data_IF_166429223672
#
_entry.id   IF_166429223672
#
_cell.length_a   1.000
_cell.length_b   1.000
_cell.length_c   1.000
_cell.angle_alpha   90.00
_cell.angle_beta   90.00
_cell.angle_gamma   90.00
#
_symmetry.space_group_name_H-M   'P 1'
#
loop_
_entity.id
_entity.type
_entity.pdbx_description
1 polymer ?
#
# COMPACT_ATOMS: atom_id res chain seq x y z
N UNK A 1 -5.86 24.61 -2.73
CA UNK A 1 -4.76 23.77 -1.94
C UNK A 1 -5.75 22.89 -1.17
N UNK A 2 -5.72 21.77 -1.57
CA UNK A 2 -7.12 20.96 -0.14
C UNK A 2 -5.19 19.66 0.68
N UNK A 3 -5.69 19.84 1.46
CA UNK A 3 -5.16 18.48 2.70
C UNK A 3 -6.29 17.69 2.72
N UNK A 4 -6.11 16.37 2.11
CA UNK A 4 -7.04 15.45 1.85
C UNK A 4 -6.35 14.68 3.18
N UNK A 5 -6.95 13.65 4.03
CA UNK A 5 -6.85 12.34 5.09
C UNK A 5 -7.37 11.47 4.63
N UNK A 6 -6.10 10.36 3.57
CA UNK A 6 -6.16 9.58 2.84
C UNK A 6 -7.28 8.35 3.74
N UNK A 7 -6.47 8.27 5.05
CA UNK A 7 -7.20 7.27 5.67
C UNK A 7 -8.54 7.34 6.67
N UNK A 8 -9.73 8.18 5.66
CA UNK A 8 -10.78 7.97 6.10
C UNK A 8 -11.86 7.38 5.51
N UNK A 9 -12.04 6.19 5.61
CA UNK A 9 -13.01 5.83 5.77
C UNK A 9 -13.84 5.86 6.84
N UNK A 10 -14.82 6.35 5.68
CA UNK A 10 -17.04 7.04 6.44
C UNK A 10 -17.13 6.31 8.21
N UNK A 11 -16.64 7.66 9.12
CA UNK A 11 -17.38 7.17 10.20
C UNK A 11 -18.45 6.50 10.29
N UNK A 12 -19.02 5.03 10.20
CA UNK A 12 -20.19 4.83 11.06
C UNK A 12 -20.41 4.69 12.46
N UNK A 13 -20.69 6.07 13.05
CA UNK A 13 -20.73 6.04 14.52
C UNK A 13 -22.00 5.07 14.59
N UNK A 14 -21.43 3.57 15.19
CA UNK A 14 -22.81 2.78 15.29
C UNK A 14 -22.01 2.08 16.91
N UNK A 15 -23.08 1.84 17.74
CA UNK A 15 -22.68 1.02 18.50
C UNK A 15 -22.51 -0.54 18.26
N UNK A 16 -21.29 -0.99 18.64
CA UNK A 16 -21.09 -2.43 18.88
C UNK A 16 -22.08 -3.42 18.85
N UNK A 17 -23.12 -3.63 17.71
CA UNK A 17 -23.81 -4.80 17.56
C UNK A 17 -23.20 -5.22 16.34
N UNK A 18 -22.71 -6.10 16.46
CA UNK A 18 -21.96 -7.30 15.20
C UNK A 18 -23.53 -7.77 14.33
N UNK A 19 -23.14 -7.29 12.92
CA UNK A 19 -24.25 -7.79 12.09
C UNK A 19 -24.58 -9.65 12.60
N UNK A 20 -25.71 -10.18 12.09
CA UNK A 20 -25.80 -11.49 12.24
C UNK A 20 -24.88 -12.13 10.94
N UNK A 21 -24.51 -13.21 12.04
CA UNK A 21 -23.04 -13.67 11.50
C UNK A 21 -21.75 -13.33 11.31
N UNK A 22 -21.55 -12.03 11.77
CA UNK A 22 -20.34 -11.74 11.99
C UNK A 22 -19.68 -11.75 13.47
N UNK A 23 -18.44 -12.49 13.86
CA UNK A 23 -17.53 -12.19 15.12
C UNK A 23 -16.79 -11.42 15.21
N UNK A 24 -16.85 -10.65 16.47
CA UNK A 24 -15.93 -9.64 16.53
C UNK A 24 -14.98 -10.20 17.81
N UNK A 25 -13.90 -9.75 18.37
CA UNK A 25 -12.93 -10.31 19.22
C UNK A 25 -12.08 -9.52 19.88
N UNK A 26 -11.47 -8.94 21.05
CA UNK A 26 -10.38 -8.34 21.14
C UNK A 26 -9.54 -8.92 22.27
N UNK A 27 -8.22 -8.10 22.09
CA UNK A 27 -6.75 -9.21 22.81
C UNK A 27 -6.85 -9.97 23.00
N UNK A 28 -6.72 -10.75 24.28
CA UNK A 28 -6.37 -12.23 24.59
C UNK A 28 -7.67 -13.35 23.72
N UNK A 29 -8.46 -12.36 23.41
CA UNK A 29 -10.11 -13.71 22.88
C UNK A 29 -9.39 -13.63 21.10
N UNK A 30 -9.21 -12.33 20.84
CA UNK A 30 -8.60 -12.11 19.37
C UNK A 30 -7.22 -12.92 18.96
N UNK A 31 -6.51 -13.24 20.19
CA UNK A 31 -5.35 -14.12 20.08
C UNK A 31 -5.64 -15.75 19.59
N UNK A 32 -6.53 -15.44 20.77
CA UNK A 32 -6.94 -17.42 20.31
C UNK A 32 -7.37 -17.36 19.55
N UNK A 33 -8.49 -16.86 18.64
CA UNK A 33 -8.96 -17.14 17.47
C UNK A 33 -8.03 -17.28 16.65
N UNK A 34 -7.34 -16.38 16.52
CA UNK A 34 -6.29 -15.58 15.41
C UNK A 34 -5.39 -17.41 15.57
N UNK A 35 -4.80 -17.28 16.46
CA UNK A 35 -3.99 -18.38 16.84
C UNK A 35 -4.64 -20.22 16.29
N UNK A 36 -6.13 -20.37 16.47
CA UNK A 36 -6.62 -21.83 16.02
C UNK A 36 -6.57 -21.70 14.62
N UNK A 37 -7.33 -20.37 14.17
CA UNK A 37 -6.65 -19.94 12.44
C UNK A 37 -5.46 -20.53 11.74
N UNK A 38 -4.58 -19.99 12.56
CA UNK A 38 -3.31 -20.32 12.12
C UNK A 38 -2.86 -21.87 12.94
N UNK A 39 -3.62 -23.03 13.22
CA UNK A 39 -3.12 -24.15 13.63
C UNK A 39 -2.43 -24.78 12.86
N UNK A 40 -1.35 -25.32 12.83
CA UNK A 40 -0.71 -26.15 11.56
C UNK A 40 0.41 -24.86 11.29
N UNK A 41 0.51 -24.05 11.17
CA UNK A 41 1.56 -22.92 11.13
C UNK A 41 2.56 -22.38 12.45
N UNK A 42 3.12 -23.14 12.92
CA UNK A 42 4.23 -22.34 14.24
C UNK A 42 4.86 -20.92 13.76
N UNK A 43 5.49 -20.69 12.93
CA UNK A 43 5.94 -19.67 12.65
C UNK A 43 4.75 -17.91 12.45
N UNK A 44 3.30 -18.60 11.92
CA UNK A 44 2.58 -17.51 11.42
C UNK A 44 1.99 -17.26 12.99
N UNK A 45 1.79 -18.43 14.25
CA UNK A 45 1.24 -17.96 15.56
C UNK A 45 2.48 -17.58 15.97
N UNK A 46 3.96 -17.51 15.27
CA UNK A 46 4.60 -16.37 16.36
C UNK A 46 4.59 -14.99 15.77
N UNK A 47 3.95 -15.03 14.74
CA UNK A 47 3.73 -13.48 14.16
C UNK A 47 2.70 -13.21 14.82
N UNK A 48 1.90 -13.83 14.98
CA UNK A 48 0.43 -13.15 15.67
C UNK A 48 0.77 -13.04 16.65
N UNK A 49 1.48 -13.18 17.67
CA UNK A 49 1.89 -13.32 19.16
C UNK A 49 2.92 -11.85 19.33
N UNK A 50 3.24 -11.77 18.29
CA UNK A 50 4.22 -10.38 17.92
C UNK A 50 3.37 -9.36 17.65
N UNK A 51 2.64 -9.22 16.94
CA UNK A 51 1.61 -8.28 16.47
C UNK A 51 0.45 -8.03 17.67
N UNK A 52 -0.05 -9.21 18.45
CA UNK A 52 -0.75 -9.23 19.54
C UNK A 52 0.27 -8.49 20.95
N UNK A 53 1.20 -8.70 21.25
CA UNK A 53 1.72 -8.12 22.51
C UNK A 53 2.33 -6.79 22.12
N UNK A 54 2.52 -6.36 20.95
CA UNK A 54 2.62 -4.81 20.57
C UNK A 54 1.02 -4.41 20.15
N UNK A 55 0.71 -4.34 19.81
CA UNK A 55 -1.19 -3.66 19.72
C UNK A 55 -1.73 -4.20 21.10
N UNK A 56 -2.02 -5.19 21.82
CA UNK A 56 -2.59 -5.67 22.83
C UNK A 56 -4.14 -5.81 22.82
N UNK A 57 -5.01 -4.68 23.49
CA UNK A 57 -6.38 -4.38 23.34
C UNK A 57 -6.79 -3.40 22.31
N UNK A 58 -5.51 -2.71 21.66
CA UNK A 58 -5.84 -1.84 20.29
C UNK A 58 -6.09 -3.15 19.13
N UNK A 59 -5.79 -4.15 19.22
CA UNK A 59 -5.93 -5.23 18.20
C UNK A 59 -7.54 -5.47 18.42
N UNK A 60 -8.07 -5.60 17.19
CA UNK A 60 -9.50 -5.91 17.02
C UNK A 60 -9.82 -7.08 15.82
N UNK A 61 -10.09 -8.55 16.24
CA UNK A 61 -9.89 -9.22 14.93
C UNK A 61 -11.64 -9.57 14.73
N UNK A 62 -11.87 -9.09 13.29
CA UNK A 62 -13.30 -9.84 12.87
C UNK A 62 -13.52 -11.15 11.92
N UNK A 63 -14.39 -11.65 12.15
CA UNK A 63 -14.59 -12.50 11.11
C UNK A 63 -15.74 -12.88 10.73
N UNK A 64 -16.39 -13.48 9.75
CA UNK A 64 -17.77 -13.71 8.62
C UNK A 64 -17.06 -13.75 6.67
N UNK A 65 -18.20 -14.93 6.59
CA UNK A 65 -18.06 -15.41 5.36
C UNK A 65 -19.19 -13.98 4.64
N UNK A 66 -19.42 -12.96 4.91
CA UNK A 66 -19.72 -11.77 4.79
C UNK A 66 -19.27 -10.45 4.07
N UNK A 67 -17.87 -11.24 4.39
CA UNK A 67 -16.69 -10.13 3.97
C UNK A 67 -16.59 -10.33 2.37
N UNK A 68 -16.41 -9.33 1.67
CA UNK A 68 -16.05 -9.31 0.75
C UNK A 68 -14.56 -9.45 -0.06
N UNK A 69 -13.57 -9.14 1.22
CA UNK A 69 -12.23 -10.01 1.39
C UNK A 69 -11.54 -9.64 2.33
N UNK A 70 -11.03 -10.47 2.54
CA UNK A 70 -10.17 -10.05 3.68
C UNK A 70 -9.19 -8.57 3.72
N UNK A 71 -9.20 -8.28 4.76
CA UNK A 71 -8.12 -6.80 4.85
C UNK A 71 -7.58 -6.82 6.59
N UNK A 72 -6.46 -5.83 6.45
CA UNK A 72 -6.39 -4.77 7.21
C UNK A 72 -6.90 -3.66 7.57
N UNK A 73 -7.11 -2.49 9.04
CA UNK A 73 -7.33 -1.45 9.02
C UNK A 73 -6.66 -0.98 9.86
N UNK A 74 -5.58 0.08 9.90
CA UNK A 74 -5.41 0.97 11.22
C UNK A 74 -6.00 2.27 11.33
N UNK A 75 -6.84 2.55 12.18
CA UNK A 75 -8.12 3.20 12.39
C UNK A 75 -7.03 4.30 13.26
N UNK A 76 -6.91 5.90 12.90
CA UNK A 76 -6.20 6.89 13.55
C UNK A 76 -7.06 7.46 13.75
N UNK A 77 -7.33 8.75 15.43
CA UNK A 77 -7.74 9.86 15.39
C UNK A 77 -6.64 11.42 14.25
N UNK A 78 -6.82 11.66 14.15
CA UNK A 78 -5.64 12.75 13.69
C UNK A 78 -5.62 14.21 14.35
N UNK A 79 -6.70 14.29 14.98
CA UNK A 79 -6.83 15.59 16.13
C UNK A 79 -7.53 15.64 17.22
N UNK A 80 -6.67 15.33 18.64
CA UNK A 80 -5.23 14.82 18.28
C UNK A 80 -5.00 13.41 17.61
N UNK A 81 -3.17 13.41 17.58
CA UNK A 81 -3.46 12.13 16.82
C UNK A 81 -3.02 11.18 18.01
N UNK A 82 -3.78 9.95 17.47
CA UNK A 82 -3.41 8.55 18.39
C UNK A 82 -4.07 7.77 17.77
N UNK A 83 -3.94 6.07 17.92
CA UNK A 83 -4.13 5.63 17.77
C UNK A 83 -5.25 4.69 18.17
N UNK A 84 -6.71 4.58 16.76
CA UNK A 84 -7.95 3.95 17.80
C UNK A 84 -7.57 2.17 17.84
N UNK A 85 -7.54 1.90 16.52
CA UNK A 85 -7.47 0.52 16.66
C UNK A 85 -6.50 -0.33 15.63
N UNK A 86 -6.02 -1.24 15.49
CA UNK A 86 -5.50 -1.96 14.84
C UNK A 86 -6.61 -3.22 14.05
N UNK A 87 -7.09 -3.55 12.77
CA UNK A 87 -7.97 -3.95 12.83
C UNK A 87 -7.70 -5.26 11.86
N UNK A 88 -7.97 -6.49 11.67
CA UNK A 88 -8.34 -7.73 10.88
C UNK A 88 -9.38 -8.11 10.79
N UNK A 89 -10.30 -8.02 9.74
CA UNK A 89 -11.40 -8.36 9.20
C UNK A 89 -11.23 -9.49 7.87
N UNK A 90 -11.51 -10.83 8.54
CA UNK A 90 -11.16 -12.66 7.92
C UNK A 90 -12.43 -12.35 7.26
N UNK A 91 -12.14 -12.99 6.09
CA UNK A 91 -12.94 -13.63 5.28
C UNK A 91 -13.49 -15.07 5.35
N UNK A 92 -14.30 -15.68 5.55
CA UNK A 92 -14.36 -16.73 6.19
C UNK A 92 -14.99 -17.92 4.87
N UNK A 93 -14.77 -18.99 5.03
CA UNK A 93 -15.84 -19.78 3.76
C UNK A 93 -14.60 -19.92 2.63
N UNK A 94 -13.76 -19.46 2.65
CA UNK A 94 -12.56 -19.73 1.17
C UNK A 94 -11.56 -21.21 2.15
N UNK A 95 -10.99 -21.33 1.05
CA UNK A 95 -9.85 -22.46 1.62
C UNK A 95 -8.36 -21.84 1.88
N UNK A 96 -8.23 -21.11 1.67
CA UNK A 96 -7.36 -19.97 1.88
C UNK A 96 -7.37 -19.20 3.25
N UNK A 97 -8.03 -19.42 4.05
CA UNK A 97 -8.22 -18.53 5.62
C UNK A 97 -6.84 -18.49 6.38
N UNK A 98 -6.05 -19.08 6.35
CA UNK A 98 -4.28 -19.06 7.25
C UNK A 98 -3.84 -18.39 6.64
N UNK A 99 -3.99 -18.62 5.35
CA UNK A 99 -2.86 -17.34 4.34
C UNK A 99 -3.51 -16.45 4.32
N UNK A 100 -4.54 -16.02 3.85
CA UNK A 100 -5.14 -14.25 3.88
C UNK A 100 -4.80 -13.83 5.63
N UNK A 101 -5.01 -14.90 6.88
CA UNK A 101 -4.43 -14.30 7.89
C UNK A 101 -3.24 -13.96 8.12
N UNK A 102 -2.63 -14.63 7.38
CA UNK A 102 -0.97 -14.38 8.17
C UNK A 102 -0.64 -13.44 6.79
N UNK A 103 -1.20 -13.03 5.86
CA UNK A 103 -0.57 -12.07 5.19
C UNK A 103 -1.53 -10.48 5.71
N UNK A 104 -2.41 -10.18 6.30
CA UNK A 104 -2.73 -9.19 7.09
C UNK A 104 -1.87 -8.85 8.10
N UNK A 105 -1.60 -10.36 9.13
CA UNK A 105 -0.72 -10.19 9.89
C UNK A 105 0.82 -9.68 9.64
N UNK A 106 1.28 -9.78 8.53
CA UNK A 106 2.40 -9.02 7.84
C UNK A 106 2.62 -7.58 7.81
N UNK A 107 1.04 -6.98 7.12
CA UNK A 107 1.10 -5.55 6.90
C UNK A 107 0.56 -5.11 7.66
N UNK A 108 0.16 -5.26 9.46
CA UNK A 108 0.02 -5.15 10.72
C UNK A 108 2.16 -5.11 11.23
N UNK A 109 2.17 -5.81 11.08
CA UNK A 109 3.69 -6.13 11.54
C UNK A 109 4.79 -5.17 11.08
N UNK A 110 4.92 -4.39 9.89
CA UNK A 110 5.32 -3.67 9.10
C UNK A 110 5.07 -2.34 10.01
N UNK A 111 4.08 -2.19 10.67
CA UNK A 111 3.94 -0.69 11.93
C UNK A 111 5.14 -1.06 12.77
N UNK A 112 4.91 -2.17 13.28
CA UNK A 112 6.05 -2.72 14.58
C UNK A 112 7.50 -2.52 14.20
N UNK A 113 7.43 -2.83 12.58
CA UNK A 113 9.32 -2.47 12.29
C UNK A 113 9.05 -1.04 12.29
N UNK A 114 8.32 -0.16 12.47
CA UNK A 114 8.69 1.50 12.44
C UNK A 114 8.65 1.77 10.78
N UNK A 115 7.57 1.20 9.86
CA UNK A 115 7.30 1.56 8.89
C UNK A 115 6.07 2.72 9.25
N UNK A 116 5.99 3.46 8.69
CA UNK A 116 4.95 5.15 8.98
C UNK A 116 3.75 4.89 7.68
N UNK A 117 2.72 5.37 8.11
CA UNK A 117 1.60 5.39 7.54
C UNK A 117 1.27 6.92 7.11
N UNK A 118 1.22 6.83 5.85
CA UNK A 118 0.68 8.77 5.40
C UNK A 118 -0.53 9.12 5.87
N UNK A 119 -0.39 10.49 6.03
CA UNK A 119 -1.63 11.30 6.69
C UNK A 119 -2.52 12.42 6.18
N UNK A 120 -1.89 12.54 5.31
CA UNK A 120 -1.97 13.87 4.19
C UNK A 120 -1.39 13.66 3.01
N UNK A 121 -2.47 14.04 1.84
CA UNK A 121 -2.36 13.97 0.67
C UNK A 121 -2.40 15.31 0.17
N UNK A 122 -1.40 15.91 -0.30
CA UNK A 122 -2.13 17.78 -0.83
C UNK A 122 -1.83 17.73 -2.32
N UNK A 123 -3.50 18.01 -2.32
CA UNK A 123 -4.21 18.06 -4.05
C UNK A 123 -4.24 19.10 -4.87
N UNK A 124 -3.61 19.87 -5.60
CA UNK A 124 -3.19 20.83 -6.37
C UNK A 124 -5.19 21.17 -6.87
N UNK A 125 -5.33 22.37 -6.90
CA UNK A 125 -6.42 23.30 -6.50
C UNK A 125 -7.52 22.76 -8.53
N UNK A 126 -6.98 22.55 -9.40
CA UNK A 126 -7.32 21.97 -10.56
C UNK A 126 -7.98 20.59 -10.61
N UNK A 127 -7.03 19.54 -9.56
CA UNK A 127 -7.64 18.51 -9.71
C UNK A 127 -8.17 17.87 -8.37
N UNK A 128 -8.88 18.76 -7.80
CA UNK A 128 -9.78 18.53 -6.66
C UNK A 128 -11.29 17.80 -6.97
N UNK A 129 -11.50 17.98 -8.10
CA UNK A 129 -12.67 17.05 -8.39
C UNK A 129 -12.03 15.37 -8.75
N UNK A 130 -10.92 15.01 -8.62
CA UNK A 130 -10.20 14.06 -8.87
C UNK A 130 -9.82 13.19 -7.53
N UNK A 131 -9.88 14.15 -6.33
CA UNK A 131 -9.52 13.78 -4.86
C UNK A 131 -9.95 12.36 -4.23
N UNK A 132 -10.88 11.77 -4.76
CA UNK A 132 -11.03 10.11 -4.04
C UNK A 132 -10.11 9.68 -5.10
N UNK A 133 -10.20 9.62 -6.10
CA UNK A 133 -8.95 8.68 -7.35
C UNK A 133 -7.39 8.78 -6.66
N UNK A 134 -7.15 10.07 -6.76
CA UNK A 134 -5.53 10.10 -6.21
C UNK A 134 -5.48 9.67 -5.19
N UNK A 135 -6.41 9.46 -4.05
CA UNK A 135 -6.19 9.09 -2.86
C UNK A 135 -6.25 7.16 -2.82
N UNK A 136 -7.11 7.05 -3.36
CA UNK A 136 -7.14 5.62 -4.00
C UNK A 136 -5.93 4.91 -4.53
N UNK A 137 -5.35 5.75 -5.62
CA UNK A 137 -4.29 5.81 -6.42
C UNK A 137 -2.63 5.38 -5.22
N UNK A 138 -2.92 6.85 -4.48
CA UNK A 138 -2.09 6.49 -3.02
C UNK A 138 -1.87 5.32 -2.06
N UNK A 139 -2.78 4.64 -1.97
CA UNK A 139 -3.28 3.55 -1.39
C UNK A 139 -2.29 2.32 -1.60
N UNK A 140 -3.16 2.20 -3.74
CA UNK A 140 -2.60 0.99 -4.11
C UNK A 140 -1.24 1.02 -4.45
N UNK A 141 -0.58 2.20 -4.72
CA UNK A 141 0.71 2.02 -4.39
C UNK A 141 1.56 1.96 -3.07
N UNK A 142 1.06 1.90 -2.06
CA UNK A 142 1.50 1.88 -0.43
C UNK A 142 1.51 0.17 -0.75
N UNK A 143 0.29 -0.66 -0.62
CA UNK A 143 0.12 -1.83 -0.60
C UNK A 143 1.06 -2.27 -1.87
N UNK A 144 0.78 -2.18 -2.96
CA UNK A 144 1.96 -2.92 -3.75
C UNK A 144 3.50 -2.88 -3.32
N UNK A 145 3.46 -1.58 -2.73
CA UNK A 145 5.18 -2.00 -1.98
C UNK A 145 5.08 -2.95 -0.85
N UNK A 146 3.94 -2.67 0.08
CA UNK A 146 3.96 -3.53 1.25
C UNK A 146 4.41 -4.98 0.92
N UNK A 147 3.24 -5.46 -0.64
CA UNK A 147 3.30 -7.02 -0.79
C UNK A 147 4.62 -7.10 -0.98
N UNK A 148 5.46 -6.11 -1.81
CA UNK A 148 6.59 -6.37 -2.22
C UNK A 148 7.19 -6.87 -1.31
N UNK A 149 7.48 -6.06 0.25
CA UNK A 149 8.13 -6.35 1.40
C UNK A 149 7.77 -7.59 2.30
N UNK A 150 6.77 -7.33 2.30
CA UNK A 150 5.87 -9.44 2.40
C UNK A 150 6.15 -10.10 2.39
N UNK A 151 6.47 -10.51 0.93
CA UNK A 151 6.35 -11.74 -0.35
C UNK A 151 7.76 -12.74 0.67
N UNK A 152 8.58 -12.60 0.61
CA UNK A 152 9.36 -13.14 1.27
C UNK A 152 9.24 -13.91 2.66
N UNK A 153 8.58 -12.55 3.58
CA UNK A 153 8.52 -13.10 4.67
C UNK A 153 6.83 -14.10 4.89
N UNK A 154 5.99 -14.07 3.98
CA UNK A 154 5.09 -14.75 3.40
C UNK A 154 5.41 -16.25 2.92
N UNK A 155 6.46 -16.45 2.45
CA UNK A 155 7.12 -17.72 2.04
C UNK A 155 7.70 -18.06 3.33
N UNK A 156 8.38 -17.43 3.88
CA UNK A 156 9.12 -18.31 4.89
C UNK A 156 7.85 -18.71 6.42
N UNK A 157 7.09 -17.91 6.37
CA UNK A 157 5.97 -18.52 7.42
C UNK A 157 5.68 -20.02 6.98
N UNK A 158 5.51 -20.43 5.83
CA UNK A 158 5.21 -22.14 5.10
C UNK A 158 4.27 -21.79 4.00
N UNK A 159 3.87 -20.75 3.52
CA UNK A 159 3.33 -20.87 2.93
C UNK A 159 3.12 -20.57 1.53
N UNK A 160 2.18 -21.67 0.52
CA UNK A 160 2.61 -21.47 -1.12
C UNK A 160 2.29 -19.88 -1.44
N UNK A 161 4.00 -19.85 -2.38
CA UNK A 161 4.03 -18.01 -2.54
C UNK A 161 3.02 -17.73 -3.83
N UNK A 162 2.23 -18.68 -4.49
CA UNK A 162 0.96 -18.68 -5.36
C UNK A 162 -0.19 -18.19 -4.77
N UNK A 163 0.01 -18.66 -3.27
CA UNK A 163 -1.09 -17.89 -2.35
C UNK A 163 -0.68 -16.31 -1.59
N UNK A 164 0.25 -15.99 -2.19
CA UNK A 164 0.22 -14.59 -1.52
C UNK A 164 -0.58 -13.14 -2.21
N UNK A 165 -0.52 -13.24 -3.27
CA UNK A 165 -1.53 -12.69 -4.84
C UNK A 165 -2.82 -13.26 -4.57
N UNK A 166 -4.05 -12.33 -5.12
CA UNK A 166 -5.53 -13.19 -5.16
C UNK A 166 -4.65 -13.11 -7.06
N UNK A 167 -4.81 -14.24 -7.37
CA UNK A 167 -4.49 -14.34 -9.07
C UNK A 167 -5.62 -13.55 -9.66
N UNK A 168 -5.06 -12.62 -10.49
CA UNK A 168 -6.41 -11.63 -11.25
C UNK A 168 -6.81 -12.85 -12.24
N UNK A 169 -7.98 -13.14 -12.61
CA UNK A 169 -8.78 -13.49 -13.26
C UNK A 169 -9.04 -12.60 -14.20
N UNK A 170 -9.03 -11.68 -14.61
CA UNK A 170 -9.34 -11.07 -15.36
C UNK A 170 -8.56 -10.04 -16.47
N UNK A 171 -8.22 -10.75 -17.58
CA UNK A 171 -7.54 -10.48 -18.63
C UNK A 171 -8.18 -9.05 -19.15
N UNK A 172 -6.90 -8.05 -19.04
CA UNK A 172 -7.75 -6.56 -19.40
C UNK A 172 -7.00 -6.48 -21.05
N UNK A 173 -8.16 -5.91 -22.01
CA UNK A 173 -7.90 -5.59 -23.14
C UNK A 173 -7.61 -4.47 -23.12
N UNK A 174 -6.33 -4.11 -23.05
CA UNK A 174 -5.41 -2.59 -23.01
C UNK A 174 -5.50 -1.99 -24.57
N UNK A 175 -5.93 -3.01 -25.90
CA UNK A 175 -6.04 -2.25 -26.88
C UNK A 175 -7.39 -1.98 -26.97
N UNK A 176 -8.49 -2.29 -26.69
CA UNK A 176 -9.59 -1.64 -26.37
C UNK A 176 -9.89 -0.40 -25.54
N UNK A 177 -9.44 -0.69 -24.60
CA UNK A 177 -9.08 0.52 -23.00
C UNK A 177 -8.32 1.90 -23.89
N UNK A 178 -7.17 1.68 -24.45
CA UNK A 178 -6.49 2.46 -25.43
C UNK A 178 -7.60 3.40 -26.28
N UNK A 179 -8.36 2.31 -27.16
CA UNK A 179 -9.10 2.60 -28.02
C UNK A 179 -10.24 3.43 -27.44
N UNK A 180 -10.83 3.32 -26.40
CA UNK A 180 -11.82 4.20 -25.19
C UNK A 180 -11.27 5.45 -24.90
N UNK A 181 -10.15 5.38 -24.28
CA UNK A 181 -9.34 6.51 -23.80
C UNK A 181 -8.96 7.41 -24.35
N UNK A 182 -8.37 6.83 -25.98
CA UNK A 182 -8.01 8.12 -27.00
C UNK A 182 -8.94 8.85 -27.11
N UNK A 183 -10.70 8.34 -27.09
CA UNK A 183 -11.96 9.26 -27.41
C UNK A 183 -12.29 9.86 -26.23
N UNK A 184 -11.61 9.94 -25.25
CA UNK A 184 -12.37 10.15 -23.66
C UNK A 184 -11.64 11.42 -23.61
N UNK A 185 -12.17 12.29 -22.28
CA UNK A 185 -12.04 13.52 -21.78
C UNK A 185 -11.17 13.47 -21.05
N UNK A 186 -10.58 12.17 -20.26
CA UNK A 186 -10.01 12.38 -19.16
C UNK A 186 -8.99 13.25 -19.00
N UNK A 187 -8.43 13.97 -18.09
CA UNK A 187 -7.17 14.83 -17.90
C UNK A 187 -5.91 13.68 -17.92
N UNK A 188 -4.90 14.43 -18.98
CA UNK A 188 -3.79 13.21 -18.64
C UNK A 188 -3.29 13.14 -17.19
N UNK A 189 -3.40 14.51 -16.64
CA UNK A 189 -2.57 14.13 -15.57
C UNK A 189 -3.28 13.35 -14.70
N UNK A 190 -4.74 13.00 -14.62
CA UNK A 190 -5.48 11.62 -14.09
C UNK A 190 -5.13 10.27 -14.54
N UNK A 191 -5.01 10.31 -15.91
CA UNK A 191 -4.97 9.20 -16.59
C UNK A 191 -3.62 8.33 -16.66
N UNK A 192 -2.71 9.61 -16.89
CA UNK A 192 -1.73 9.03 -17.02
C UNK A 192 -1.00 7.93 -15.44
N UNK A 193 -1.33 8.76 -14.26
CA UNK A 193 -1.00 7.90 -13.22
C UNK A 193 -1.92 6.73 -13.21
N UNK A 194 -2.78 6.59 -13.97
CA UNK A 194 -3.62 4.88 -13.91
C UNK A 194 -2.90 4.21 -14.75
N UNK A 195 -2.29 4.44 -15.51
CA UNK A 195 -1.18 3.73 -17.00
C UNK A 195 0.08 2.80 -15.89
N UNK A 196 0.85 3.84 -15.24
CA UNK A 196 1.83 3.96 -14.08
C UNK A 196 0.99 2.27 -13.28
N UNK A 197 -0.01 2.74 -12.62
CA UNK A 197 -0.51 2.11 -11.75
C UNK A 197 -0.85 0.65 -12.41
N UNK A 198 -1.86 0.23 -13.70
CA UNK A 198 -1.49 -0.53 -14.56
C UNK A 198 -0.42 -1.82 -14.43
N UNK A 199 0.61 -0.96 -15.30
CA UNK A 199 1.78 -1.52 -15.00
C UNK A 199 2.80 -2.05 -13.64
N UNK A 200 2.27 -1.09 -13.12
CA UNK A 200 2.71 -1.57 -11.61
C UNK A 200 2.00 -2.60 -11.34
N UNK A 201 0.89 -2.85 -11.43
CA UNK A 201 0.08 -4.21 -10.29
C UNK A 201 0.18 -5.22 -11.22
N UNK A 202 0.58 -5.54 -11.97
CA UNK A 202 1.12 -6.46 -13.05
C UNK A 202 1.98 -7.18 -12.75
N UNK A 203 3.32 -5.93 -12.97
CA UNK A 203 4.85 -6.14 -12.40
C UNK A 203 4.80 -6.43 -10.90
N UNK A 204 4.44 -6.25 -10.17
CA UNK A 204 4.49 -6.81 -8.85
C UNK A 204 3.67 -8.07 -8.42
N UNK A 205 2.56 -8.43 -9.20
CA UNK A 205 1.98 -10.04 -9.51
C UNK A 205 2.90 -10.89 -9.81
N UNK A 206 3.42 -10.68 -11.28
CA UNK A 206 4.36 -11.32 -11.73
C UNK A 206 6.05 -11.61 -10.78
N UNK A 207 6.15 -10.95 -9.82
CA UNK A 207 7.38 -11.29 -9.50
C UNK A 207 6.62 -11.76 -8.03
N UNK A 208 5.68 -11.88 -7.64
CA UNK A 208 5.05 -12.51 -6.46
C UNK A 208 4.51 -14.12 -6.92
N UNK A 209 4.87 -14.56 -7.85
CA UNK A 209 3.68 -15.71 -8.24
C UNK A 209 2.77 -16.15 -9.53
N UNK A 210 2.74 -14.74 -9.61
CA UNK A 210 1.19 -14.36 -11.08
C UNK A 210 1.33 -15.36 -12.20
N UNK A 211 2.93 -15.59 -12.42
CA UNK A 211 3.61 -16.80 -13.45
C UNK A 211 3.85 -15.25 -15.11
N UNK A 212 3.94 -15.66 -16.05
CA UNK A 212 4.21 -15.07 -17.65
C UNK A 212 2.84 -14.18 -17.85
N UNK A 213 1.77 -14.78 -17.56
CA UNK A 213 0.48 -14.04 -17.83
C UNK A 213 0.32 -12.54 -17.14
N UNK A 214 0.53 -12.18 -16.37
CA UNK A 214 1.31 -11.29 -15.20
C UNK A 214 2.15 -10.23 -16.00
N UNK A 215 3.55 -11.05 -16.35
CA UNK A 215 4.58 -10.13 -16.94
C UNK A 215 4.03 -9.39 -18.35
N UNK A 216 3.07 -10.52 -19.36
CA UNK A 216 2.36 -10.43 -20.69
C UNK A 216 1.50 -8.75 -20.44
N UNK A 217 0.37 -9.09 -19.21
CA UNK A 217 -0.41 -7.69 -19.28
C UNK A 217 0.59 -6.87 -18.48
N UNK A 218 1.73 -7.03 -17.78
CA UNK A 218 2.39 -5.94 -17.61
C UNK A 218 3.32 -5.09 -18.98
N UNK A 219 3.50 -5.84 -20.07
CA UNK A 219 3.73 -5.76 -21.00
C UNK A 219 3.04 -5.10 -22.29
N UNK A 220 1.54 -5.20 -22.20
CA UNK A 220 0.49 -4.62 -22.76
C UNK A 220 0.44 -3.25 -22.21
N UNK A 221 -0.18 -3.30 -20.60
CA UNK A 221 -0.28 -2.17 -20.20
C UNK A 221 0.91 -1.03 -20.78
N UNK A 222 2.61 -1.34 -20.42
CA UNK A 222 3.42 -0.61 -21.15
C UNK A 222 3.19 0.11 -22.22
N UNK A 223 3.21 -1.02 -23.82
CA UNK A 223 2.64 -0.93 -25.13
C UNK A 223 1.55 -0.06 -25.59
N UNK A 224 0.65 -0.19 -25.05
CA UNK A 224 -0.91 0.49 -24.97
C UNK A 224 -0.65 2.03 -24.69
N UNK A 225 -0.15 1.98 -23.32
CA UNK A 225 -0.32 3.50 -22.28
C UNK A 225 1.37 4.14 -23.01
N UNK A 226 2.49 3.26 -23.87
CA UNK A 226 3.15 4.22 -24.64
C UNK A 226 2.74 4.82 -25.50
N UNK A 227 1.46 4.37 -26.41
CA UNK A 227 1.30 4.96 -27.37
C UNK A 227 -0.07 6.33 -27.04
N UNK A 228 -0.20 6.81 -25.93
CA UNK A 228 -0.88 7.50 -25.20
C UNK A 228 0.04 8.60 -24.80
N UNK A 229 0.57 7.95 -24.04
CA UNK A 229 2.06 8.73 -22.92
C UNK A 229 3.39 8.05 -23.38
N UNK A 230 4.54 8.85 -24.32
CA UNK A 230 5.36 8.22 -24.56
C UNK A 230 6.55 8.04 -23.61
N UNK A 231 6.55 9.04 -22.59
CA UNK A 231 7.29 9.01 -21.22
C UNK A 231 6.97 7.54 -20.18
N UNK A 232 5.99 7.07 -20.38
CA UNK A 232 5.51 5.48 -19.48
C UNK A 232 6.68 4.81 -19.34
N UNK A 233 7.49 4.64 -21.00
CA UNK A 233 8.56 3.88 -21.01
C UNK A 233 9.72 3.99 -20.60
N UNK A 234 10.26 5.37 -19.95
CA UNK A 234 11.07 5.77 -19.17
C UNK A 234 10.37 5.19 -17.54
N UNK A 235 9.58 6.03 -17.54
CA UNK A 235 9.03 6.14 -15.85
C UNK A 235 9.00 4.54 -15.44
N UNK A 236 8.24 3.63 -16.53
CA UNK A 236 8.67 2.21 -16.13
C UNK A 236 9.66 1.65 -15.48
N UNK A 237 10.55 1.48 -16.89
CA UNK A 237 12.19 1.47 -16.25
C UNK A 237 12.78 2.01 -15.12
N UNK A 238 12.47 3.36 -14.52
CA UNK A 238 12.78 3.75 -13.28
C UNK A 238 12.41 3.15 -12.35
N UNK A 239 10.86 2.90 -12.42
CA UNK A 239 9.61 1.58 -11.47
C UNK A 239 10.55 0.68 -11.12
N UNK A 240 11.00 -0.06 -12.42
CA UNK A 240 11.87 -1.72 -12.16
C UNK A 240 12.75 -1.34 -11.72
N UNK A 241 13.82 0.07 -11.56
CA UNK A 241 15.38 -0.06 -11.27
C UNK A 241 14.90 0.16 -9.89
N UNK A 242 13.81 0.90 -9.29
CA UNK A 242 13.67 1.11 -8.00
C UNK A 242 13.05 0.13 -7.01
N UNK A 243 12.09 -1.04 -7.99
CA UNK A 243 12.04 -2.16 -7.19
C UNK A 243 13.57 -2.56 -7.31
N UNK A 244 14.05 -2.73 -7.17
CA UNK A 244 15.42 -3.77 -7.45
C UNK A 244 16.71 -3.32 -6.59
N UNK A 245 16.47 -1.82 -6.50
CA UNK A 245 17.27 -0.81 -5.52
C UNK A 245 17.00 -1.18 -3.87
N UNK A 246 15.28 -1.61 -3.70
CA UNK A 246 14.78 -1.79 -2.56
C UNK A 246 14.86 -1.47 -1.51
N UNK A 247 15.35 -0.21 -1.22
CA UNK A 247 15.85 1.05 -0.38
C UNK A 247 14.08 1.55 -0.13
N UNK A 248 13.18 1.40 -0.04
CA UNK A 248 12.05 0.95 0.43
C UNK A 248 11.74 0.19 1.63
N UNK A 249 12.97 -0.95 2.10
CA UNK A 249 12.69 -1.82 3.16
C UNK A 249 13.43 -1.52 4.32
N UNK A 250 14.06 0.14 4.29
CA UNK A 250 14.55 0.64 5.59
C UNK A 250 13.23 1.59 5.92
N UNK A 251 12.86 1.41 6.93
CA UNK A 251 11.52 2.43 7.83
C UNK A 251 12.11 3.86 7.94
N UNK A 252 13.58 4.36 8.01
CA UNK A 252 13.84 5.86 7.73
C UNK A 252 13.94 6.19 6.33
N UNK A 253 13.90 5.67 5.45
CA UNK A 253 13.91 6.05 3.91
C UNK A 253 12.54 5.47 3.29
N UNK A 254 11.92 5.00 4.13
CA UNK A 254 9.98 4.69 3.37
C UNK A 254 9.78 6.00 2.87
N UNK A 255 9.45 6.74 3.93
CA UNK A 255 8.11 7.84 3.50
C UNK A 255 8.74 8.74 1.85
N UNK A 256 10.54 8.68 1.76
CA UNK A 256 10.73 9.38 0.59
C UNK A 256 10.88 8.87 -0.44
N UNK A 257 10.97 6.91 -0.04
CA UNK A 257 10.82 6.30 -1.64
C UNK A 257 9.52 6.14 -1.68
N UNK A 258 8.78 6.40 -1.07
CA UNK A 258 7.21 6.11 -1.98
C UNK A 258 7.09 7.62 -2.28
N UNK A 259 7.37 8.52 -1.73
CA UNK A 259 6.78 9.82 -2.18
C UNK A 259 7.66 9.62 -3.72
N UNK A 260 8.89 9.42 -3.24
CA UNK A 260 9.69 9.34 -4.98
C UNK A 260 8.99 8.25 -5.61
N UNK A 261 8.40 7.33 -5.70
CA UNK A 261 7.10 6.62 -6.69
C UNK A 261 6.08 7.41 -6.88
N UNK A 262 5.74 7.94 -5.68
CA UNK A 262 4.46 8.57 -6.53
C UNK A 262 4.77 9.33 -7.14
N UNK A 263 5.34 10.45 -7.34
CA UNK A 263 6.05 11.56 -8.34
C UNK A 263 6.70 11.21 -9.23
N UNK A 264 7.31 10.06 -9.56
CA UNK A 264 7.89 9.57 -10.69
C UNK A 264 6.16 9.26 -11.58
N UNK A 265 5.33 8.82 -10.60
CA UNK A 265 4.03 8.06 -11.40
C UNK A 265 2.89 9.16 -11.56
N UNK A 266 3.50 10.66 -10.99
CA UNK A 266 2.36 12.20 -11.19
C UNK A 266 1.54 11.62 -9.86
N UNK A 267 1.29 10.63 -9.59
CA UNK A 267 0.56 11.15 -8.38
C UNK A 267 0.79 12.16 -7.19
N UNK A 268 -0.15 12.38 -6.56
CA UNK A 268 0.17 13.67 -5.32
C UNK A 268 0.83 12.93 -4.08
N UNK A 269 1.97 13.70 -3.46
CA UNK A 269 2.69 12.55 -2.86
C UNK A 269 2.23 13.23 -1.23
N UNK A 270 2.22 12.50 -0.38
CA UNK A 270 2.15 12.63 1.23
C UNK A 270 2.76 13.79 1.56
N UNK A 271 2.58 14.71 2.31
CA UNK A 271 2.84 15.71 3.33
C UNK A 271 2.54 15.12 4.64
N UNK A 272 2.07 14.40 5.15
CA UNK A 272 2.47 13.93 6.60
C UNK A 272 2.10 12.85 6.83
N UNK A 273 3.05 12.07 7.64
CA UNK A 273 3.32 10.66 8.01
C UNK A 273 3.22 10.53 9.62
N UNK A 274 2.69 9.12 10.02
CA UNK A 274 2.56 8.68 11.34
C UNK A 274 3.38 7.46 11.70
N UNK A 275 4.10 7.94 12.51
CA UNK A 275 4.27 5.96 13.16
C UNK A 275 3.81 5.79 14.44
N UNK A 276 3.34 4.14 13.86
CA UNK A 276 3.07 3.36 15.34
C UNK A 276 4.19 3.23 16.48
N UNK A 277 4.29 3.47 17.42
CA UNK A 277 5.59 3.35 18.31
C UNK A 277 4.56 3.03 19.91
N UNK A 278 5.56 1.97 20.67
CA UNK A 278 5.00 1.72 22.12
C UNK A 278 5.66 3.06 23.09
N UNK A 279 4.54 3.83 24.09
CA UNK A 279 4.84 4.65 24.97
C UNK A 279 5.65 3.62 25.86
N UNK A 280 5.83 4.70 27.17
CA UNK A 280 7.15 3.96 27.89
C UNK A 280 5.81 3.30 28.57
N UNK A 281 4.78 3.04 28.70
CA UNK A 281 3.53 2.27 29.40
C UNK A 281 3.34 1.48 28.44
N UNK A 282 4.09 1.09 27.60
CA UNK A 282 3.78 -0.32 26.67
C UNK A 282 2.87 -0.36 25.81
N UNK A 283 2.27 0.95 25.98
CA UNK A 283 0.85 1.28 25.17
C UNK A 283 1.17 1.48 23.48
N UNK A 284 0.39 0.91 22.40
CA UNK A 284 0.84 1.76 20.87
C UNK A 284 0.09 2.94 21.29
N UNK A 285 0.71 3.67 20.53
CA UNK A 285 0.63 4.90 20.56
C UNK A 285 1.25 5.69 18.81
N UNK A 286 0.12 6.57 18.11
CA UNK A 286 0.59 6.73 16.77
C UNK A 286 1.01 8.07 17.04
N UNK A 287 2.46 8.90 16.41
CA UNK A 287 2.84 9.93 17.05
C UNK A 287 3.27 10.25 15.49
N UNK A 288 2.94 11.47 14.82
CA UNK A 288 3.30 12.15 13.90
C UNK A 288 5.19 12.62 13.79
N UNK A 289 5.37 12.29 12.74
CA UNK A 289 6.58 12.81 11.99
C UNK A 289 6.80 13.95 11.24
N UNK A 290 7.92 14.80 12.44
CA UNK A 290 7.93 16.40 12.02
C UNK A 290 8.16 16.44 10.26
N UNK A 291 8.15 17.37 9.80
CA UNK A 291 8.10 17.43 8.42
C UNK A 291 9.30 17.99 7.61
N UNK A 292 11.00 17.35 8.88
CA UNK A 292 12.42 17.72 8.31
C UNK A 292 12.67 16.70 7.36
N UNK A 293 12.23 15.31 7.62
CA UNK A 293 12.36 14.62 6.49
C UNK A 293 11.52 14.81 4.98
N UNK A 294 11.23 16.04 5.07
CA UNK A 294 10.58 16.15 3.62
C UNK A 294 11.55 17.67 3.21
N UNK A 295 12.75 17.44 3.15
CA UNK A 295 13.47 18.46 2.50
C UNK A 295 13.95 18.10 1.17
N UNK A 296 12.56 18.58 0.29
CA UNK A 296 13.03 20.04 -0.97
C UNK A 296 11.95 20.39 -1.74
N UNK A 297 10.91 21.62 -1.26
CA UNK A 297 9.60 21.92 -1.96
C UNK A 297 9.88 22.70 -3.44
N UNK A 298 11.38 22.45 -4.21
CA UNK A 298 11.69 22.94 -5.56
C UNK A 298 11.24 22.16 -6.54
N UNK A 299 11.30 21.15 -6.38
CA UNK A 299 11.26 20.48 -7.71
C UNK A 299 9.92 20.09 -8.80
N UNK A 300 9.35 21.14 -8.52
CA UNK A 300 7.66 20.79 -8.90
C UNK A 300 7.81 21.91 -10.38
N UNK A 301 8.60 22.41 -10.11
CA UNK A 301 9.22 23.87 -11.26
C UNK A 301 10.27 23.59 -12.26
N UNK A 302 10.39 22.51 -13.22
CA UNK A 302 11.02 22.92 -14.28
C UNK A 302 11.23 21.45 -15.00
N UNK A 303 10.94 21.70 -16.18
CA UNK A 303 12.01 20.64 -16.96
C UNK A 303 12.58 19.70 -16.46
N UNK A 304 13.39 20.03 -15.77
CA UNK A 304 14.58 19.60 -14.97
C UNK A 304 15.10 18.04 -15.69
N UNK A 305 13.72 16.98 -15.88
CA UNK A 305 13.76 15.88 -16.21
C UNK A 305 13.73 15.42 -17.83
N UNK A 306 13.94 16.85 -18.51
CA UNK A 306 14.37 16.77 -20.07
C UNK A 306 15.48 17.17 -20.63
N UNK A 307 16.46 16.89 -19.40
CA UNK A 307 17.75 17.25 -19.56
C UNK A 307 18.39 15.80 -19.32
N UNK A 308 19.69 15.64 -20.16
CA UNK A 308 20.15 15.16 -19.73
C UNK A 308 21.38 14.95 -18.14
N UNK A 309 21.22 16.11 -17.77
CA UNK A 309 21.75 16.83 -15.97
C UNK A 309 20.67 16.04 -15.16
N UNK A 310 19.49 15.85 -15.18
CA UNK A 310 18.34 15.74 -14.43
C UNK A 310 18.87 14.27 -13.57
N UNK A 311 19.43 13.58 -14.63
CA UNK A 311 19.66 11.66 -14.43
C UNK A 311 21.30 11.82 -14.04
N UNK A 312 22.51 12.51 -14.09
CA UNK A 312 23.57 12.85 -13.84
C UNK A 312 23.83 13.33 -13.04
N UNK A 313 22.89 14.35 -11.95
CA UNK A 313 22.94 15.08 -10.65
C UNK A 313 22.67 13.68 -9.56
N UNK A 314 21.49 13.02 -9.95
CA UNK A 314 20.82 11.90 -9.19
C UNK A 314 22.11 10.97 -8.94
N UNK A 315 22.53 10.60 -9.94
CA UNK A 315 23.72 9.46 -9.49
C UNK A 315 25.38 10.35 -8.73
N UNK A 316 25.42 11.22 -8.83
CA UNK A 316 26.56 12.17 -7.74
C UNK A 316 26.45 12.17 -6.17
N UNK A 317 24.29 12.44 -6.34
CA UNK A 317 23.99 12.43 -5.04
C UNK A 317 24.12 10.91 -3.79
N UNK A 318 23.29 10.49 -4.66
CA UNK A 318 24.30 8.64 -3.66
C UNK A 318 25.41 8.44 -3.86
N UNK A 319 26.64 9.20 -4.34
CA UNK A 319 27.98 8.59 -3.74
C UNK A 319 28.06 9.62 -2.94
N UNK A 320 27.27 10.57 -2.28
CA UNK A 320 27.96 11.62 -1.08
C UNK A 320 27.30 11.13 -0.04
N UNK A 321 26.11 10.07 0.21
CA UNK A 321 25.69 9.98 1.53
C UNK A 321 25.48 8.14 1.43
#
# INVERSE_FOLDING_TARGET
MIMINPSVETQRGGTHSCPPGERGFRGAEAQHEISQRLFGFPLAQKLSREVLDFYGNHLVYLESRNFPSTIFTLRLQHQPIFLKSAEIHLQLGTDRVAEALAHELLHLRLFILGFPLGEFVQIPFPFVPYAQEFIGMCHWVINLVQHEMNYQDFVALGFDKNHFLVRFHEIIDYQERFSQEFHNRVPAQVDFPRWCIEFLRHFSAARHGGGEESLDQAQDALLWGSRLYPRLRVVTAEIRRWFEMGFFNDPANYPGQINFLLELMKIPKFTGWARIELSPQKKPMAVRLEPRFFLNPEWWESDFWETPFGIQWFQEGLEKN
#
